data_IF_479933451092
#
_entry.id   IF_479933451092
#
_cell.length_a   1.000
_cell.length_b   1.000
_cell.length_c   1.000
_cell.angle_alpha   90.00
_cell.angle_beta   90.00
_cell.angle_gamma   90.00
#
_symmetry.space_group_name_H-M   'P 1'
#
loop_
_entity.id
_entity.type
_entity.pdbx_description
1 polymer ?
#
# COMPACT_ATOMS: atom_id res chain seq x y z
N UNK A 1 36.65 -43.73 -15.93
CA UNK A 1 36.17 -42.85 -15.09
C UNK A 1 35.73 -41.80 -15.18
N UNK A 2 34.20 -41.53 -15.29
CA UNK A 2 33.44 -40.47 -15.42
C UNK A 2 32.67 -40.30 -14.30
N UNK A 3 32.99 -39.18 -13.61
CA UNK A 3 32.67 -38.85 -12.01
C UNK A 3 32.04 -37.53 -12.73
N UNK A 4 30.84 -37.13 -13.05
CA UNK A 4 29.42 -36.55 -12.64
C UNK A 4 30.39 -34.84 -12.33
N UNK A 5 30.16 -34.45 -13.87
CA UNK A 5 30.28 -32.92 -14.06
C UNK A 5 28.69 -31.95 -14.44
N UNK A 6 28.12 -32.21 -13.10
CA UNK A 6 26.39 -31.55 -12.38
C UNK A 6 26.59 -31.15 -11.04
N UNK A 7 27.49 -29.88 -10.80
CA UNK A 7 27.50 -29.52 -9.59
C UNK A 7 26.13 -28.51 -9.49
N UNK A 8 25.23 -28.98 -8.88
CA UNK A 8 24.00 -27.87 -9.04
C UNK A 8 24.66 -26.98 -7.62
N UNK A 9 24.76 -25.55 -8.28
CA UNK A 9 24.19 -24.29 -7.63
C UNK A 9 22.60 -23.89 -7.10
N UNK A 10 22.34 -24.18 -6.19
CA UNK A 10 22.47 -23.11 -5.12
C UNK A 10 21.75 -21.79 -5.66
N UNK A 11 20.40 -21.45 -5.41
CA UNK A 11 19.58 -21.48 -4.15
C UNK A 11 19.24 -19.78 -4.08
N UNK A 12 17.75 -19.60 -4.46
CA UNK A 12 17.10 -18.23 -3.86
C UNK A 12 17.96 -16.65 -3.52
N UNK A 13 17.08 -15.96 -4.48
CA UNK A 13 17.09 -14.31 -4.29
C UNK A 13 17.96 -13.54 -5.47
N UNK A 14 17.15 -12.65 -5.91
CA UNK A 14 16.37 -11.69 -5.37
C UNK A 14 14.91 -11.47 -6.43
N UNK A 15 14.60 -12.54 -7.08
CA UNK A 15 13.66 -12.48 -8.29
C UNK A 15 12.71 -12.11 -7.41
N UNK A 16 12.18 -12.11 -6.46
CA UNK A 16 11.10 -12.17 -5.53
C UNK A 16 10.72 -10.56 -5.58
N UNK A 17 11.49 -9.60 -5.22
CA UNK A 17 11.74 -8.64 -4.90
C UNK A 17 11.54 -7.43 -5.87
N UNK A 18 12.07 -7.47 -7.03
CA UNK A 18 11.89 -7.14 -8.32
C UNK A 18 10.77 -7.31 -8.81
N UNK A 19 10.09 -8.62 -8.55
CA UNK A 19 8.84 -9.20 -9.23
C UNK A 19 8.08 -7.99 -7.97
N UNK A 20 7.71 -8.28 -6.82
CA UNK A 20 7.01 -7.62 -6.19
C UNK A 20 6.50 -5.77 -6.20
N UNK A 21 7.78 -5.20 -6.80
CA UNK A 21 8.49 -4.06 -7.15
C UNK A 21 7.07 -3.82 -8.30
N UNK A 22 7.81 -4.96 -9.38
CA UNK A 22 7.30 -4.26 -10.67
C UNK A 22 5.82 -5.27 -10.98
N UNK A 23 5.27 -5.77 -10.48
CA UNK A 23 4.01 -6.04 -10.23
C UNK A 23 3.36 -4.90 -9.30
N UNK A 24 3.70 -4.15 -8.50
CA UNK A 24 3.12 -2.64 -7.92
C UNK A 24 3.02 -1.55 -8.66
N UNK A 25 4.24 -1.68 -9.69
CA UNK A 25 4.19 -0.57 -11.04
C UNK A 25 3.27 -1.07 -11.79
N UNK A 26 2.98 -1.88 -12.06
CA UNK A 26 1.75 -2.65 -13.04
C UNK A 26 0.50 -2.23 -12.58
N UNK A 27 0.14 -2.36 -11.59
CA UNK A 27 -0.81 -2.42 -11.10
C UNK A 27 -1.32 -1.00 -11.13
N UNK A 28 -0.87 0.26 -10.14
CA UNK A 28 -0.11 1.34 -10.32
C UNK A 28 -0.83 2.36 -11.74
N UNK A 29 0.12 1.86 -12.37
CA UNK A 29 -0.26 2.29 -14.05
C UNK A 29 -1.91 1.41 -14.55
N UNK A 30 -2.24 0.81 -14.21
CA UNK A 30 -3.90 0.06 -14.85
C UNK A 30 -4.53 1.32 -13.76
N UNK A 31 -4.39 1.22 -12.76
CA UNK A 31 -5.38 2.27 -11.74
C UNK A 31 -5.27 3.54 -12.37
N UNK A 32 -3.92 4.42 -12.96
CA UNK A 32 -4.21 5.78 -13.04
C UNK A 32 -4.28 5.90 -14.35
N UNK A 33 -4.35 5.13 -16.13
CA UNK A 33 -4.25 5.20 -16.91
C UNK A 33 -5.50 4.13 -17.47
N UNK A 34 -6.22 3.25 -17.01
CA UNK A 34 -6.94 2.89 -17.16
C UNK A 34 -8.40 3.45 -17.59
N UNK A 35 -9.14 3.64 -18.97
CA UNK A 35 -10.59 4.29 -18.84
C UNK A 35 -11.57 3.35 -18.49
N UNK A 36 -11.57 2.40 -18.33
CA UNK A 36 -12.58 1.48 -17.82
C UNK A 36 -12.70 1.27 -15.92
N UNK A 37 -13.22 1.75 -15.53
CA UNK A 37 -13.81 1.71 -14.16
C UNK A 37 -13.14 0.30 -13.39
N UNK A 38 -14.23 -0.83 -14.04
CA UNK A 38 -13.58 -2.33 -13.74
C UNK A 38 -12.27 -2.68 -13.22
N UNK A 39 -11.93 -2.17 -14.42
CA UNK A 39 -9.95 -2.53 -14.74
C UNK A 39 -9.35 -1.58 -13.46
N UNK A 40 -10.11 -0.46 -13.14
CA UNK A 40 -9.36 -0.02 -11.84
C UNK A 40 -9.59 -0.10 -10.53
N UNK A 41 -10.56 -0.31 -10.10
CA UNK A 41 -11.18 -1.15 -9.25
C UNK A 41 -10.05 -2.88 -8.58
N UNK A 42 -10.40 -4.03 -9.79
CA UNK A 42 -10.36 -4.87 -9.88
C UNK A 42 -8.61 -4.80 -9.83
N UNK A 43 -7.85 -3.76 -10.45
CA UNK A 43 -5.98 -3.18 -9.91
C UNK A 43 -6.07 -2.81 -8.74
N UNK A 44 -7.05 -1.74 -8.21
CA UNK A 44 -6.58 -1.32 -7.15
C UNK A 44 -6.95 -2.72 -5.67
N UNK A 45 -7.94 -3.26 -6.05
CA UNK A 45 -8.15 -4.77 -4.83
C UNK A 45 -7.07 -5.75 -4.99
N UNK A 46 -6.93 -6.25 -6.26
CA UNK A 46 -5.42 -6.39 -6.04
C UNK A 46 -4.02 -6.15 -5.50
N UNK A 47 -3.62 -4.87 -5.63
CA UNK A 47 -2.85 -3.65 -4.55
C UNK A 47 -3.13 -4.03 -3.38
N UNK A 48 -4.30 -3.98 -3.10
CA UNK A 48 -4.57 -4.10 -1.85
C UNK A 48 -4.60 -5.50 -0.84
N UNK A 49 -4.75 -6.46 -1.61
CA UNK A 49 -4.29 -8.06 -1.19
C UNK A 49 -2.92 -7.85 -1.22
N UNK A 50 -1.90 -7.46 -1.79
CA UNK A 50 -0.48 -7.76 -1.95
C UNK A 50 0.18 -6.77 -0.70
N UNK A 51 -0.53 -5.61 -0.45
CA UNK A 51 -0.17 -4.59 0.55
C UNK A 51 -0.75 -5.66 1.78
N UNK A 52 -1.65 -6.62 2.21
CA UNK A 52 -1.69 -7.03 3.17
C UNK A 52 -0.59 -7.78 4.04
N UNK A 53 0.12 -8.78 2.32
CA UNK A 53 1.43 -10.06 2.76
C UNK A 53 2.34 -9.70 2.55
N UNK A 54 2.46 -8.41 1.84
CA UNK A 54 3.89 -8.22 1.31
C UNK A 54 4.52 -6.76 1.98
N UNK A 55 5.09 -6.75 2.85
CA UNK A 55 6.12 -5.72 3.24
C UNK A 55 6.99 -5.45 2.50
N UNK A 56 7.15 -5.57 1.38
CA UNK A 56 8.01 -5.19 0.26
C UNK A 56 7.05 -4.55 -0.53
N UNK A 57 5.59 -5.12 -0.64
CA UNK A 57 5.28 -4.22 -1.53
C UNK A 57 4.39 -2.59 -0.87
N UNK A 58 4.36 -2.76 0.62
CA UNK A 58 4.41 -1.56 0.91
C UNK A 58 5.29 -0.59 0.80
N UNK A 59 7.07 -1.40 1.10
CA UNK A 59 8.02 -0.33 0.33
C UNK A 59 8.06 0.21 -0.78
N UNK A 60 7.55 -0.27 -1.44
CA UNK A 60 6.77 -0.33 -3.35
C UNK A 60 6.31 0.90 -2.95
N UNK A 61 4.89 0.75 -2.94
CA UNK A 61 3.91 1.83 -2.78
C UNK A 61 4.19 2.77 -1.81
N UNK A 62 4.51 2.85 -1.05
CA UNK A 62 5.70 4.35 -0.40
C UNK A 62 6.34 4.98 -1.26
N UNK A 63 7.25 4.19 -1.88
CA UNK A 63 8.26 5.10 -3.14
C UNK A 63 7.65 6.08 -4.25
N UNK A 64 6.62 5.05 -4.89
CA UNK A 64 6.00 5.52 -6.46
C UNK A 64 3.96 5.65 -6.34
N UNK A 65 3.95 4.82 -4.87
CA UNK A 65 2.22 4.45 -5.05
C UNK A 65 1.47 5.29 -4.72
N UNK A 66 1.95 6.30 -3.58
CA UNK A 66 1.45 7.54 -2.36
C UNK A 66 0.18 8.61 -3.87
N UNK A 67 1.19 9.45 -4.39
CA UNK A 67 0.39 10.04 -5.21
C UNK A 67 -0.89 9.50 -6.40
N UNK A 68 -0.70 8.47 -6.37
CA UNK A 68 -1.74 7.69 -7.54
C UNK A 68 -2.41 7.36 -6.57
N UNK A 69 -2.59 6.65 -5.27
CA UNK A 69 -3.61 6.92 -3.84
C UNK A 69 -4.43 7.68 -3.78
N UNK A 70 -3.31 8.86 -3.53
CA UNK A 70 -4.17 10.38 -3.36
C UNK A 70 -5.07 11.10 -4.58
N UNK A 71 -4.27 10.87 -5.63
CA UNK A 71 -5.65 11.13 -6.90
C UNK A 71 -6.40 10.47 -6.98
N UNK A 72 -6.98 9.09 -6.66
CA UNK A 72 -7.84 8.26 -6.49
C UNK A 72 -9.06 8.56 -5.72
N UNK A 73 -8.33 9.28 -4.51
CA UNK A 73 -9.30 9.92 -2.97
C UNK A 73 -10.09 11.16 -3.50
N UNK A 74 -8.76 11.53 -4.03
CA UNK A 74 -9.17 13.16 -4.75
C UNK A 74 -10.32 12.92 -6.28
N UNK A 75 -10.20 12.44 -6.86
CA UNK A 75 -10.61 13.15 -8.29
C UNK A 75 -11.71 11.77 -8.33
N UNK A 76 -12.03 10.52 -7.57
CA UNK A 76 -13.14 9.54 -8.08
C UNK A 76 -13.74 9.33 -7.29
N UNK A 77 -14.01 10.24 -5.86
CA UNK A 77 -14.92 10.40 -4.98
C UNK A 77 -16.22 9.88 -4.93
N UNK A 78 -16.74 10.05 -6.37
CA UNK A 78 -17.98 9.72 -6.97
C UNK A 78 -18.05 7.70 -6.96
N UNK A 79 -17.18 7.36 -7.27
CA UNK A 79 -16.93 6.13 -7.56
C UNK A 79 -16.56 5.58 -5.51
N UNK A 80 -17.86 4.95 -4.96
CA UNK A 80 -16.99 4.70 -3.61
C UNK A 80 -16.54 3.36 -3.55
N UNK A 81 -16.71 2.34 -4.20
CA UNK A 81 -16.27 1.15 -4.24
C UNK A 81 -14.52 1.51 -4.38
N UNK A 82 -14.32 2.42 -6.07
CA UNK A 82 -12.56 2.29 -5.94
C UNK A 82 -12.05 3.38 -4.50
N UNK A 83 -12.83 4.51 -4.23
CA UNK A 83 -12.37 5.34 -3.30
C UNK A 83 -11.88 4.73 -1.98
N UNK A 84 -13.21 3.89 -1.53
CA UNK A 84 -12.73 2.63 -0.35
C UNK A 84 -11.55 2.14 -0.37
N UNK A 85 -11.56 0.91 -1.46
CA UNK A 85 -10.46 0.34 -1.71
C UNK A 85 -8.95 1.29 -1.87
N UNK A 86 -8.95 2.67 -2.10
CA UNK A 86 -7.63 3.35 -1.96
C UNK A 86 -7.57 3.73 -0.87
N UNK A 87 -8.60 3.67 -0.18
CA UNK A 87 -8.22 4.07 1.34
C UNK A 87 -7.82 3.17 2.29
N UNK A 88 -8.05 2.11 1.79
CA UNK A 88 -7.58 0.48 2.68
C UNK A 88 -6.34 -0.01 2.10
N UNK A 89 -6.25 0.25 1.15
CA UNK A 89 -4.64 0.10 0.14
C UNK A 89 -3.73 1.53 1.26
N UNK A 90 -3.55 2.68 1.25
CA UNK A 90 -3.82 3.67 2.27
C UNK A 90 -2.78 3.54 3.48
N UNK A 91 -4.40 2.74 4.27
CA UNK A 91 -4.36 2.23 5.61
C UNK A 91 -3.18 0.55 5.86
N UNK A 92 -3.21 -0.01 4.92
CA UNK A 92 -1.97 -1.00 4.51
C UNK A 92 -1.11 -0.57 4.38
N UNK A 93 -0.53 0.48 3.47
CA UNK A 93 0.57 1.06 3.13
C UNK A 93 1.02 1.43 4.87
N UNK A 94 0.52 1.91 5.73
CA UNK A 94 0.74 2.29 6.81
C UNK A 94 1.17 1.32 7.68
N UNK A 95 0.71 0.21 7.56
CA UNK A 95 1.10 -1.10 8.39
C UNK A 95 -0.67 -1.34 9.29
N UNK A 96 -1.93 -0.55 8.95
CA UNK A 96 -3.17 -0.49 8.92
C UNK A 96 -3.57 -1.86 8.43
N UNK A 97 -3.76 -3.40 8.77
CA UNK A 97 -4.46 -4.09 8.30
C UNK A 97 -5.51 -4.68 9.55
N UNK A 98 -5.87 -5.40 8.71
CA UNK A 98 -7.34 -6.28 9.52
C UNK A 98 -6.51 -7.29 10.70
N UNK A 99 -5.33 -7.21 11.12
CA UNK A 99 -4.29 -8.01 12.39
C UNK A 99 -3.94 -6.75 12.85
N UNK A 100 -4.22 -5.28 12.58
CA UNK A 100 -3.78 -4.25 13.52
C UNK A 100 -5.31 -3.79 13.98
N UNK A 101 -5.80 -4.75 15.36
CA UNK A 101 -6.54 -4.69 16.20
C UNK A 101 -5.84 -3.36 16.76
N UNK A 102 -6.40 -2.16 17.37
CA UNK A 102 -6.35 -0.98 18.23
C UNK A 102 -6.14 -2.11 19.75
N UNK A 103 -4.91 -2.11 20.06
CA UNK A 103 -3.75 -2.80 21.08
C UNK A 103 -2.91 -2.32 20.83
N UNK A 104 -2.48 -1.15 21.76
CA UNK A 104 -1.13 -0.39 22.10
C UNK A 104 -0.12 -1.28 22.18
N UNK A 105 0.48 -1.99 20.87
CA UNK A 105 1.24 -3.09 20.69
C UNK A 105 1.58 -3.23 19.20
N UNK A 106 1.97 -2.40 18.74
CA UNK A 106 2.55 -2.71 17.25
C UNK A 106 3.31 -3.99 16.85
N UNK A 107 3.46 -4.36 16.07
CA UNK A 107 3.75 -5.61 15.41
C UNK A 107 5.24 -5.62 16.16
N UNK A 108 5.44 -6.74 16.19
CA UNK A 108 7.49 -7.81 17.15
C UNK A 108 8.22 -6.43 16.46
N UNK A 109 8.40 -6.44 14.47
CA UNK A 109 9.26 -4.96 14.45
C UNK A 109 9.33 -4.10 14.68
N UNK A 110 7.64 -3.49 15.08
CA UNK A 110 7.35 -2.18 15.15
C UNK A 110 7.86 -1.83 16.91
N UNK A 111 7.46 -2.75 17.55
CA UNK A 111 8.24 -2.69 19.04
C UNK A 111 9.86 -3.13 18.61
N UNK A 112 10.17 -3.23 18.13
CA UNK A 112 11.92 -3.79 17.82
C UNK A 112 12.33 -2.40 17.56
N UNK A 113 11.66 -1.57 16.02
CA UNK A 113 12.27 -0.17 15.66
C UNK A 113 12.01 0.78 17.14
N UNK A 114 11.23 0.48 17.81
CA UNK A 114 10.23 1.92 18.82
C UNK A 114 11.59 1.57 19.95
N UNK A 115 12.54 0.98 20.56
CA UNK A 115 13.63 0.33 20.85
C UNK A 115 15.09 0.98 20.08
N UNK A 116 14.93 1.21 19.08
CA UNK A 116 15.93 1.59 18.37
C UNK A 116 16.80 0.85 17.44
N UNK A 117 16.07 -0.76 17.29
CA UNK A 117 16.85 -1.91 16.61
C UNK A 117 16.57 -2.07 15.40
N UNK A 118 17.17 -1.97 14.77
CA UNK A 118 16.68 -1.66 13.04
C UNK A 118 15.99 -0.66 12.29
N UNK A 119 16.20 -0.67 10.82
CA UNK A 119 15.48 -0.03 10.15
C UNK A 119 14.27 0.44 10.55
N UNK A 120 13.39 1.30 10.41
CA UNK A 120 11.69 1.28 10.44
C UNK A 120 11.04 0.80 9.87
N UNK A 121 9.93 -0.12 10.14
CA UNK A 121 9.09 -0.92 9.43
C UNK A 121 8.54 -0.44 8.00
N UNK A 122 8.22 -0.71 6.84
CA UNK A 122 8.19 0.37 5.61
C UNK A 122 6.85 0.88 6.26
N UNK A 123 5.82 0.57 7.08
CA UNK A 123 4.22 1.36 7.14
C UNK A 123 4.91 2.19 7.89
N UNK A 124 5.79 2.20 8.68
CA UNK A 124 6.20 3.60 9.39
C UNK A 124 6.40 4.57 8.59
N UNK A 125 7.50 4.20 7.92
CA UNK A 125 8.68 5.19 6.87
C UNK A 125 7.47 5.51 5.62
N UNK A 126 6.03 4.98 5.26
CA UNK A 126 5.71 5.48 4.48
C UNK A 126 4.42 6.36 5.03
N UNK A 127 3.75 6.47 6.60
CA UNK A 127 3.07 7.19 7.06
C UNK A 127 3.62 8.72 7.40
N UNK A 128 5.29 8.40 7.47
CA UNK A 128 6.32 9.85 7.58
C UNK A 128 6.34 10.54 6.38
N UNK A 129 6.39 9.76 5.18
CA UNK A 129 6.38 10.25 4.12
C UNK A 129 5.00 10.65 3.84
N UNK A 130 4.13 10.15 4.24
CA UNK A 130 2.41 11.14 4.05
C UNK A 130 2.40 12.18 4.72
N UNK A 131 2.96 12.05 5.72
CA UNK A 131 2.46 13.15 6.86
C UNK A 131 3.59 14.68 6.46
N UNK A 132 4.65 14.11 5.81
CA UNK A 132 5.75 15.23 5.76
C UNK A 132 4.48 16.39 4.57
N UNK A 133 3.37 16.27 3.80
CA UNK A 133 2.34 16.79 2.91
C UNK A 133 1.61 16.91 4.44
N UNK A 134 1.58 18.89 4.83
CA UNK A 134 0.03 18.87 5.39
C UNK A 134 -1.32 18.71 4.59
N UNK A 135 -1.35 18.89 3.63
CA UNK A 135 -2.37 18.72 2.60
C UNK A 135 -2.86 17.60 2.71
N UNK A 136 -1.80 16.23 3.17
CA UNK A 136 -2.60 14.85 2.81
C UNK A 136 -3.48 14.45 3.80
N UNK A 137 -3.18 15.09 5.17
CA UNK A 137 -4.06 15.14 6.48
C UNK A 137 -5.42 15.33 5.92
N UNK A 138 -5.39 17.02 5.73
CA UNK A 138 -6.31 17.95 5.30
C UNK A 138 -7.34 17.37 4.20
N UNK A 139 -6.69 16.57 3.31
CA UNK A 139 -7.26 15.81 2.20
C UNK A 139 -8.04 14.64 3.06
N UNK A 140 -8.05 14.33 3.89
CA UNK A 140 -8.60 12.75 4.62
C UNK A 140 -9.42 13.57 5.44
N UNK A 141 -9.00 14.52 6.37
CA UNK A 141 -9.86 15.12 6.73
C UNK A 141 -11.31 15.64 6.03
N UNK A 142 -11.27 16.18 5.32
CA UNK A 142 -11.92 16.77 3.83
C UNK A 142 -12.78 15.41 3.50
N UNK A 143 -12.84 14.17 3.55
CA UNK A 143 -13.93 13.00 2.86
C UNK A 143 -14.30 12.70 4.04
N UNK A 144 -14.18 13.47 5.92
CA UNK A 144 -15.05 12.90 6.86
C UNK A 144 -15.95 14.27 7.02
N UNK A 145 -16.12 15.20 6.31
CA UNK A 145 -16.97 16.37 6.11
C UNK A 145 -18.04 16.50 5.77
N UNK A 146 -19.40 16.77 5.73
CA UNK A 146 -20.92 16.70 4.83
C UNK A 146 -20.64 16.85 3.41
N UNK A 147 -21.57 16.88 2.76
CA UNK A 147 -21.62 16.70 1.00
C UNK A 147 -22.01 18.49 1.17
N UNK A 148 -21.54 19.32 0.19
CA UNK A 148 -20.52 18.73 -1.39
C UNK A 148 -18.91 18.49 -1.15
N UNK A 149 -18.72 18.80 0.07
CA UNK A 149 -17.22 18.46 0.65
C UNK A 149 -16.71 17.22 0.97
N UNK A 150 -17.44 16.26 1.89
CA UNK A 150 -17.11 15.00 2.01
C UNK A 150 -17.70 13.72 1.11
N UNK A 151 -17.52 12.52 1.89
CA UNK A 151 -18.07 11.36 0.97
C UNK A 151 -19.12 10.81 2.11
N UNK A 152 -20.35 10.52 1.77
CA UNK A 152 -21.43 10.07 1.96
C UNK A 152 -21.45 8.31 2.62
N UNK A 153 -20.49 7.85 2.24
CA UNK A 153 -20.37 6.19 2.24
C UNK A 153 -19.58 6.00 3.54
N UNK A 154 -20.26 5.17 4.54
CA UNK A 154 -20.19 4.77 5.68
C UNK A 154 -18.68 4.53 6.34
N UNK A 155 -18.42 3.57 4.74
CA UNK A 155 -16.91 3.07 4.53
C UNK A 155 -15.90 3.90 4.07
N UNK A 156 -15.83 5.04 3.87
CA UNK A 156 -15.18 6.29 2.97
C UNK A 156 -14.86 6.72 4.28
N UNK A 157 -15.28 6.77 5.42
CA UNK A 157 -15.50 7.70 6.44
C UNK A 157 -15.13 6.90 7.72
#
# INVERSE_FOLDING_TARGET
>A
MLKTLFGSHGAGGPTSRDDDDSEVEALLQRVSESRHAAERRDALARLRDMLQDSPQAQQAVGVMGLPVLLAVVTEDRDDTELTRTALEALALSFGGGEGGRASGGGTPAARAAARGEGPPPPGVMNAELFARSPDNVRLLLSLLEDEPVGVDDFYCR
#
